data_IF_919985029670
#
_entry.id   IF_919985029670
#
_cell.length_a   1.000
_cell.length_b   1.000
_cell.length_c   1.000
_cell.angle_alpha   90.00
_cell.angle_beta   90.00
_cell.angle_gamma   90.00
#
_symmetry.space_group_name_H-M   'P 1'
#
loop_
_entity.id
_entity.type
_entity.pdbx_description
1 polymer ?
#
# COMPACT_ATOMS: atom_id res chain seq x y z
N UNK A 1 2.17 -8.03 -17.98
CA UNK A 1 2.22 -7.83 -16.86
C UNK A 1 1.27 -9.38 -16.22
N UNK A 2 1.63 -10.12 -15.04
CA UNK A 2 0.84 -11.19 -14.86
C UNK A 2 -0.41 -10.69 -13.84
N UNK A 3 -1.74 -11.14 -13.98
CA UNK A 3 -2.32 -10.91 -13.02
C UNK A 3 -2.03 -11.08 -11.86
N UNK A 4 -2.98 -10.39 -10.99
CA UNK A 4 -2.38 -11.13 -9.32
C UNK A 4 -4.08 -11.40 -8.98
N UNK A 5 -3.82 -12.53 -8.33
CA UNK A 5 -5.14 -12.84 -7.53
C UNK A 5 -5.31 -12.84 -5.85
N UNK A 6 -6.10 -12.03 -5.15
CA UNK A 6 -6.13 -12.08 -4.27
C UNK A 6 -7.08 -13.00 -3.13
N UNK A 7 -6.41 -13.83 -2.07
CA UNK A 7 -7.17 -15.41 -1.75
C UNK A 7 -7.60 -15.18 -0.44
N UNK A 8 -8.41 -15.48 0.24
CA UNK A 8 -8.75 -15.36 1.76
C UNK A 8 -8.26 -16.44 2.15
N UNK A 9 -7.53 -16.34 3.39
CA UNK A 9 -7.82 -17.93 4.44
C UNK A 9 -8.81 -18.21 4.76
N UNK A 10 -9.47 -19.74 4.26
CA UNK A 10 -11.16 -19.95 4.68
C UNK A 10 -11.42 -20.34 6.04
N UNK A 11 -10.32 -20.55 6.91
CA UNK A 11 -10.31 -20.74 8.15
C UNK A 11 -9.65 -19.53 9.00
N UNK A 12 -9.38 -19.00 8.74
CA UNK A 12 -8.79 -17.47 9.73
C UNK A 12 -8.00 -17.44 10.47
N UNK A 13 -7.47 -18.51 11.26
CA UNK A 13 -6.51 -18.85 12.28
C UNK A 13 -5.71 -19.70 11.96
N UNK A 14 -4.63 -19.47 11.51
CA UNK A 14 -3.33 -19.90 11.32
C UNK A 14 -2.38 -19.05 13.00
N UNK A 15 -2.58 -20.07 13.81
CA UNK A 15 -1.77 -19.46 15.01
C UNK A 15 0.07 -20.28 15.02
N UNK A 16 0.85 -19.53 14.67
CA UNK A 16 2.23 -20.27 14.91
C UNK A 16 2.62 -19.48 16.35
N UNK A 17 2.68 -19.92 17.76
CA UNK A 17 3.00 -19.18 18.75
C UNK A 17 1.76 -18.31 19.04
N UNK A 18 2.63 -16.87 19.27
CA UNK A 18 2.02 -15.34 19.46
C UNK A 18 1.13 -14.97 18.16
N UNK A 19 1.63 -15.28 16.83
CA UNK A 19 1.31 -14.73 15.69
C UNK A 19 -0.15 -14.90 15.12
N UNK A 20 -1.11 -13.76 15.23
CA UNK A 20 -2.31 -13.97 14.47
C UNK A 20 -2.73 -13.15 13.70
N UNK A 21 -3.59 -13.79 12.53
CA UNK A 21 -4.50 -12.92 11.90
C UNK A 21 -5.32 -12.37 12.19
N UNK A 22 -5.43 -11.18 11.52
CA UNK A 22 -6.85 -10.50 12.19
C UNK A 22 -8.34 -11.28 10.99
N UNK A 23 -7.65 -11.91 10.45
CA UNK A 23 -9.21 -12.46 9.36
C UNK A 23 -9.25 -12.35 8.50
N UNK A 24 -9.57 -13.10 7.33
CA UNK A 24 -9.39 -12.95 5.84
C UNK A 24 -10.79 -12.18 5.55
N UNK A 25 -10.42 -10.93 4.37
CA UNK A 25 -11.34 -9.68 4.31
C UNK A 25 -11.73 -8.99 4.99
N UNK A 26 -11.14 -8.93 6.35
CA UNK A 26 -10.92 -7.77 7.02
C UNK A 26 -9.59 -7.06 7.47
N UNK A 27 -8.73 -7.81 6.90
CA UNK A 27 -7.32 -6.90 6.52
C UNK A 27 -7.42 -6.12 5.99
N UNK A 28 -6.18 -5.50 5.61
CA UNK A 28 -6.05 -3.98 5.19
C UNK A 28 -5.77 -4.52 3.50
N UNK A 29 -4.92 -5.33 2.45
CA UNK A 29 -4.48 -5.14 1.50
C UNK A 29 -5.70 -6.66 0.93
N UNK A 30 -5.71 -7.64 2.33
CA UNK A 30 -6.93 -8.92 1.84
C UNK A 30 -8.21 -8.71 1.75
N UNK A 31 -8.29 -7.06 2.24
CA UNK A 31 -9.74 -6.75 2.19
C UNK A 31 -10.62 -5.67 0.99
N UNK A 32 -9.32 -5.61 0.02
CA UNK A 32 -9.83 -5.26 -1.08
C UNK A 32 -10.56 -5.59 -2.53
N UNK A 33 -11.41 -5.11 -2.69
CA UNK A 33 -12.55 -5.74 -3.70
C UNK A 33 -12.49 -5.14 -4.89
N UNK A 34 -13.35 -5.63 -5.79
CA UNK A 34 -13.16 -4.75 -7.16
C UNK A 34 -13.81 -3.55 -7.30
N UNK A 35 -14.32 -3.17 -6.09
CA UNK A 35 -15.21 -1.69 -5.79
C UNK A 35 -13.79 -1.15 -5.42
N UNK A 36 -13.06 -1.10 -4.61
CA UNK A 36 -12.20 -0.67 -4.11
C UNK A 36 -10.93 -0.26 -5.35
N UNK A 37 -10.65 -1.11 -6.80
CA UNK A 37 -10.12 -1.05 -7.83
C UNK A 37 -10.87 0.40 -7.99
N UNK A 38 -10.19 1.98 -7.65
CA UNK A 38 -10.90 3.27 -8.47
C UNK A 38 -10.92 3.27 -9.78
N UNK A 39 -9.23 3.06 -10.01
CA UNK A 39 -8.89 2.73 -11.61
C UNK A 39 -7.64 1.17 -11.55
N UNK A 40 -8.55 0.29 -12.06
CA UNK A 40 -7.70 -0.69 -12.31
C UNK A 40 -6.15 -0.01 -13.33
N UNK A 41 -6.02 0.55 -14.20
CA UNK A 41 -5.10 0.59 -15.03
C UNK A 41 -4.74 -0.41 -15.90
N UNK A 42 -3.59 -1.14 -15.63
CA UNK A 42 -3.11 -2.49 -16.15
C UNK A 42 -3.77 -3.15 -14.91
N UNK A 43 -4.02 -3.81 -15.07
CA UNK A 43 -4.60 -5.16 -13.48
C UNK A 43 -3.43 -5.18 -12.77
N UNK A 44 -3.45 -4.86 -11.40
CA UNK A 44 -2.56 -5.15 -10.62
C UNK A 44 -1.86 -5.83 -10.41
N UNK A 45 -0.50 -6.10 -10.87
CA UNK A 45 0.65 -7.42 -10.40
C UNK A 45 0.79 -7.92 -9.00
N UNK A 46 1.47 -8.76 -8.63
CA UNK A 46 1.95 -9.67 -7.10
C UNK A 46 2.66 -8.10 -6.59
N UNK A 47 3.75 -8.16 -7.30
CA UNK A 47 4.39 -6.93 -6.98
C UNK A 47 3.41 -5.39 -6.62
N UNK A 48 2.71 -4.88 -7.24
CA UNK A 48 2.22 -4.10 -7.22
C UNK A 48 1.53 -4.23 -5.74
N UNK A 49 0.81 -5.35 -5.41
CA UNK A 49 0.24 -5.74 -3.92
C UNK A 49 1.02 -5.53 -3.04
N UNK A 50 2.23 -6.17 -3.12
CA UNK A 50 3.30 -6.90 -2.03
C UNK A 50 3.91 -5.05 -1.72
N UNK A 51 3.98 -3.92 -2.73
CA UNK A 51 4.49 -2.96 -2.37
C UNK A 51 3.18 -2.17 -1.45
N UNK A 52 2.19 -2.30 -1.99
CA UNK A 52 1.07 -1.74 -0.86
C UNK A 52 1.21 -1.76 0.37
N UNK A 53 1.46 -3.44 0.71
CA UNK A 53 1.19 -3.89 2.11
C UNK A 53 2.83 -3.94 2.91
N UNK A 54 3.63 -3.71 1.65
CA UNK A 54 4.85 -3.38 2.44
C UNK A 54 4.76 -1.71 2.88
N UNK A 55 4.27 -0.80 2.12
CA UNK A 55 3.89 0.24 2.34
C UNK A 55 3.03 0.43 3.73
N UNK A 56 1.99 -0.25 3.46
CA UNK A 56 1.01 -0.63 5.49
C UNK A 56 1.85 -0.32 6.50
N UNK A 57 3.00 -1.47 6.10
CA UNK A 57 4.13 -2.12 7.20
C UNK A 57 4.94 -1.02 7.73
N UNK A 58 5.21 -0.05 6.97
CA UNK A 58 5.80 1.46 7.14
C UNK A 58 4.70 2.32 7.82
N UNK A 59 3.81 2.59 6.77
CA UNK A 59 2.54 3.79 7.75
C UNK A 59 2.07 3.02 8.74
N UNK A 60 2.23 2.02 9.53
CA UNK A 60 1.73 1.89 10.74
C UNK A 60 2.13 2.24 11.67
N UNK A 61 3.41 2.96 11.76
CA UNK A 61 4.01 3.80 12.38
C UNK A 61 3.75 5.22 12.33
N UNK A 62 2.98 6.13 11.37
CA UNK A 62 3.13 7.14 10.84
C UNK A 62 1.85 7.65 11.08
N UNK A 63 1.11 7.82 12.59
CA UNK A 63 0.12 7.98 12.70
C UNK A 63 -0.40 9.61 12.93
N UNK A 64 0.99 10.32 13.53
CA UNK A 64 1.06 11.72 13.87
C UNK A 64 0.35 12.92 12.61
N UNK A 65 0.57 12.99 11.78
CA UNK A 65 0.24 13.67 10.73
C UNK A 65 0.09 13.21 9.09
N UNK A 66 0.03 14.20 8.20
CA UNK A 66 0.03 13.69 6.70
C UNK A 66 1.08 12.98 6.44
N UNK A 67 1.38 11.68 6.24
CA UNK A 67 2.14 11.08 5.86
C UNK A 67 2.35 10.54 4.58
N UNK A 68 3.15 10.44 3.55
CA UNK A 68 3.32 9.32 2.20
C UNK A 68 4.74 8.57 2.80
N UNK A 69 4.46 7.26 1.67
CA UNK A 69 5.26 6.38 1.87
C UNK A 69 5.24 5.91 0.77
N UNK A 70 6.38 6.16 0.01
CA UNK A 70 6.61 5.67 -1.23
C UNK A 70 7.69 4.28 -1.81
N UNK A 71 7.03 3.03 -1.72
CA UNK A 71 7.99 1.67 -2.02
C UNK A 71 7.89 1.50 -3.13
N UNK A 72 9.03 0.87 -4.11
CA UNK A 72 9.15 0.01 -4.79
C UNK A 72 9.88 -1.61 -4.88
N UNK A 73 9.35 -2.59 -5.16
CA UNK A 73 9.74 -3.65 -5.32
C UNK A 73 9.86 -4.16 -3.89
N UNK A 74 9.33 -3.98 -3.14
CA UNK A 74 9.43 -3.97 -1.80
C UNK A 74 10.10 -2.95 -0.68
N UNK A 75 10.75 -2.31 -1.42
CA UNK A 75 11.66 -1.48 -0.89
C UNK A 75 11.30 0.28 -0.87
N UNK A 76 11.37 0.84 0.87
CA UNK A 76 11.12 1.82 0.71
C UNK A 76 12.13 3.15 -0.22
N UNK A 77 11.33 4.27 -0.79
CA UNK A 77 11.88 5.13 -1.74
C UNK A 77 11.96 6.27 -1.07
N UNK A 78 11.00 6.70 -0.11
CA UNK A 78 10.85 7.73 0.46
C UNK A 78 9.71 7.49 1.70
N UNK A 79 9.70 8.34 2.75
CA UNK A 79 9.02 8.13 4.02
C UNK A 79 8.99 9.55 4.37
N UNK A 80 8.15 9.89 4.74
CA UNK A 80 7.95 11.54 5.23
C UNK A 80 6.53 11.84 5.29
N UNK A 81 6.62 12.87 6.81
CA UNK A 81 5.46 13.47 7.27
C UNK A 81 5.70 14.91 6.28
N UNK A 82 4.33 15.94 6.25
CA UNK A 82 3.94 17.08 5.89
C UNK A 82 3.21 17.55 6.96
N UNK A 83 2.64 19.01 6.99
CA UNK A 83 1.59 19.50 7.46
C UNK A 83 0.66 19.39 6.69
N UNK A 84 0.68 19.08 4.78
CA UNK A 84 -0.28 18.58 4.12
C UNK A 84 -0.01 17.68 3.49
N UNK A 85 -0.57 17.15 3.03
CA UNK A 85 -0.66 15.40 2.37
C UNK A 85 0.13 15.37 1.07
N UNK A 86 -0.04 16.46 0.52
CA UNK A 86 1.10 17.08 -1.08
C UNK A 86 2.63 17.40 -0.61
N UNK A 87 2.32 17.91 0.69
CA UNK A 87 3.92 18.14 1.18
C UNK A 87 4.19 17.02 1.72
N UNK A 88 3.67 15.75 2.24
CA UNK A 88 4.26 14.56 2.77
C UNK A 88 4.88 13.85 1.49
N UNK A 89 3.55 14.17 0.39
CA UNK A 89 4.52 13.38 -0.93
C UNK A 89 5.70 13.84 -1.13
N UNK A 90 5.92 15.02 -1.42
CA UNK A 90 7.00 16.13 -2.09
C UNK A 90 8.20 15.75 -1.03
N UNK A 91 7.67 15.49 -0.02
CA UNK A 91 8.99 14.92 0.89
C UNK A 91 9.75 14.25 0.65
N UNK A 92 8.99 13.06 0.67
CA UNK A 92 9.21 11.64 0.02
C UNK A 92 9.23 11.34 -0.50
N UNK A 93 9.09 12.20 -1.88
CA UNK A 93 10.03 11.94 -3.37
C UNK A 93 10.90 12.47 -3.70
N UNK A 94 11.08 13.38 -2.92
CA UNK A 94 12.53 14.61 -2.84
C UNK A 94 13.91 13.14 -2.48
N UNK A 95 13.53 12.27 -1.39
CA UNK A 95 14.26 11.80 -0.71
C UNK A 95 15.12 10.85 -1.79
N UNK A 96 14.44 9.90 -3.15
CA UNK A 96 14.93 9.33 -3.53
C UNK A 96 14.39 9.36 -5.11
N UNK A 97 14.01 10.29 -5.96
CA UNK A 97 13.14 10.42 -7.25
C UNK A 97 13.92 9.39 -7.93
N UNK A 98 15.00 8.93 -8.36
CA UNK A 98 15.27 8.24 -9.32
C UNK A 98 14.13 6.96 -9.19
N UNK A 99 14.65 6.18 -7.77
CA UNK A 99 14.13 5.11 -7.69
C UNK A 99 12.59 5.38 -7.14
N UNK A 100 11.98 6.09 -6.33
CA UNK A 100 10.69 6.48 -6.66
C UNK A 100 9.88 6.22 -7.98
N UNK A 101 10.81 6.28 -8.90
CA UNK A 101 10.10 6.57 -10.58
C UNK A 101 9.61 4.95 -10.15
N UNK A 102 8.59 4.85 -11.03
CA UNK A 102 7.44 4.12 -11.35
C UNK A 102 6.71 3.07 -10.02
N UNK A 103 7.09 3.87 -8.92
CA UNK A 103 7.03 3.20 -7.17
C UNK A 103 5.52 3.21 -7.10
N UNK A 104 5.16 2.86 -6.01
CA UNK A 104 3.62 2.74 -5.12
C UNK A 104 3.67 4.27 -3.94
N UNK A 105 3.04 4.70 -3.99
CA UNK A 105 2.83 6.05 -3.02
C UNK A 105 1.22 5.30 -2.30
N UNK A 106 1.50 5.01 -1.04
CA UNK A 106 0.36 4.95 -0.01
C UNK A 106 0.40 6.50 0.45
N UNK A 107 -0.74 6.88 1.40
CA UNK A 107 -1.42 7.58 2.07
C UNK A 107 -1.54 7.13 3.17
N UNK A 108 -1.68 8.08 4.22
CA UNK A 108 -2.53 7.97 5.76
C UNK A 108 -4.18 8.84 5.75
N UNK A 109 -4.27 9.35 4.81
CA UNK A 109 -5.46 10.50 4.53
C UNK A 109 -6.26 9.90 3.30
N UNK A 110 -7.03 10.71 3.18
CA UNK A 110 -7.48 10.81 1.65
C UNK A 110 -7.43 11.52 0.80
N UNK A 111 -6.67 11.08 -0.63
CA UNK A 111 -5.67 12.09 -1.24
C UNK A 111 -6.97 13.00 -1.91
N UNK A 112 -6.57 14.33 -1.49
CA UNK A 112 -7.27 15.55 -2.23
C UNK A 112 -6.72 16.07 -3.86
N UNK A 113 -6.77 17.06 -4.41
CA UNK A 113 -6.94 17.80 -5.55
C UNK A 113 -5.12 17.93 -5.34
N UNK A 114 -4.68 19.12 -4.57
CA UNK A 114 -3.55 19.04 -4.29
C UNK A 114 -2.52 17.97 -4.50
N UNK A 115 -2.63 17.17 -3.52
CA UNK A 115 -1.95 15.88 -3.66
C UNK A 115 -1.63 15.13 -5.08
N UNK A 116 -3.17 15.00 -5.76
CA UNK A 116 -2.91 14.59 -6.74
C UNK A 116 -2.32 15.18 -8.04
N UNK A 117 -2.86 16.22 -7.63
CA UNK A 117 -1.75 17.43 -8.52
C UNK A 117 -0.13 17.11 -8.78
N UNK A 118 0.46 17.17 -7.44
CA UNK A 118 1.73 17.12 -6.98
C UNK A 118 1.79 15.52 -7.34
N UNK A 119 1.11 14.45 -7.31
CA UNK A 119 1.73 12.99 -8.17
C UNK A 119 1.35 13.14 -9.42
N UNK A 120 0.87 13.59 -10.19
CA UNK A 120 0.50 13.79 -11.53
C UNK A 120 1.81 14.24 -12.62
N UNK A 121 2.67 15.17 -11.35
CA UNK A 121 3.88 15.33 -12.07
C UNK A 121 4.78 14.16 -12.06
N UNK A 122 4.79 12.92 -11.44
CA UNK A 122 5.68 12.27 -11.30
C UNK A 122 5.06 10.83 -12.00
N UNK A 123 5.99 10.24 -12.52
CA UNK A 123 5.63 9.07 -12.76
C UNK A 123 5.20 7.60 -11.58
N UNK A 124 4.20 7.30 -11.46
CA UNK A 124 3.81 6.05 -10.40
C UNK A 124 3.36 5.31 -10.97
N UNK A 125 3.28 3.60 -10.54
CA UNK A 125 2.43 2.94 -10.80
C UNK A 125 1.01 2.58 -10.14
N UNK A 126 1.11 2.79 -8.80
CA UNK A 126 0.22 2.41 -8.11
C UNK A 126 0.15 4.33 -7.02
N UNK A 127 -0.85 4.29 -7.12
CA UNK A 127 -1.36 5.21 -5.83
C UNK A 127 -2.27 4.36 -4.88
N UNK A 128 -2.54 4.38 -3.57
CA UNK A 128 -2.88 4.03 -2.76
C UNK A 128 -3.50 4.98 -1.28
N UNK A 129 -4.71 5.20 -0.79
CA UNK A 129 -4.76 5.63 -0.25
C UNK A 129 -6.40 5.13 0.79
N UNK A 130 -6.39 5.38 2.41
CA UNK A 130 -8.21 5.40 2.44
C UNK A 130 -9.51 5.24 1.81
N UNK A 131 -8.62 6.12 1.01
CA UNK A 131 -10.10 7.22 0.13
C UNK A 131 -9.19 8.39 -0.87
N UNK A 132 -10.51 8.81 -1.65
CA UNK A 132 -10.45 10.06 -2.46
C UNK A 132 -10.95 10.96 -2.58
N UNK A 133 -10.06 11.90 -2.51
CA UNK A 133 -11.47 12.94 -2.33
C UNK A 133 -11.94 13.65 -3.77
N UNK A 134 -13.49 14.23 -3.90
CA UNK A 134 -13.83 14.66 -5.06
C UNK A 134 -12.52 15.36 -6.15
N UNK A 135 -12.88 15.31 -7.72
CA UNK A 135 -11.72 15.72 -8.21
C UNK A 135 -10.40 14.65 -8.36
N UNK A 136 -9.74 14.24 -7.22
CA UNK A 136 -8.34 13.97 -6.85
C UNK A 136 -8.47 12.35 -8.30
N UNK A 137 -9.48 11.95 -8.06
CA UNK A 137 -9.47 10.71 -8.92
C UNK A 137 -9.42 11.15 -10.71
N UNK A 138 -10.26 12.34 -10.51
CA UNK A 138 -10.10 12.90 -12.10
C UNK A 138 -9.08 12.88 -12.74
N UNK A 139 -7.98 14.01 -11.78
CA UNK A 139 -6.58 14.16 -11.79
C UNK A 139 -6.18 12.89 -12.31
N UNK A 140 -5.91 12.24 -10.95
CA UNK A 140 -4.66 10.49 -11.66
C UNK A 140 -5.09 10.28 -12.58
N UNK A 141 -6.52 9.67 -13.14
CA UNK A 141 -6.82 9.10 -14.12
C UNK A 141 -6.53 9.24 -15.66
N UNK A 142 -6.30 10.57 -15.51
CA UNK A 142 -5.28 10.95 -16.98
C UNK A 142 -4.12 10.21 -17.59
N UNK A 143 -3.77 9.28 -16.07
CA UNK A 143 -2.76 8.41 -16.47
C UNK A 143 -3.68 6.95 -16.85
N UNK A 144 -4.02 6.13 -17.78
CA UNK A 144 -4.58 5.19 -18.08
C UNK A 144 -4.21 4.13 -17.65
N UNK A 145 -2.81 4.12 -17.22
CA UNK A 145 -2.02 3.23 -16.86
C UNK A 145 -2.22 2.83 -14.95
N UNK A 146 -2.25 3.94 -14.29
CA UNK A 146 -1.96 3.85 -12.82
C UNK A 146 -3.24 2.90 -12.24
N UNK A 147 -2.78 2.43 -11.40
CA UNK A 147 -3.56 1.90 -10.23
C UNK A 147 -3.81 2.74 -9.21
N UNK A 148 -5.39 3.15 -8.74
CA UNK A 148 -5.76 3.79 -8.03
C UNK A 148 -6.95 2.80 -6.94
N UNK A 149 -5.78 2.47 -6.03
CA UNK A 149 -6.41 1.42 -4.74
C UNK A 149 -6.93 2.38 -3.89
N UNK A 150 -8.18 2.17 -3.42
CA UNK A 150 -8.64 2.25 -1.83
C UNK A 150 -8.69 0.87 -1.21
N UNK A 151 -7.48 1.51 -0.40
CA UNK A 151 -7.09 0.40 1.03
C UNK A 151 -8.31 0.63 1.64
N UNK A 152 -9.58 -0.30 2.24
CA UNK A 152 -10.22 -0.53 3.37
C UNK A 152 -9.90 -0.56 4.75
N UNK A 153 -10.39 -0.07 5.42
CA UNK A 153 -9.47 -0.35 7.29
C UNK A 153 -8.49 -0.14 7.28
N UNK A 154 -7.99 1.23 6.97
CA UNK A 154 -6.92 1.69 7.14
C UNK A 154 -7.10 2.44 8.56
N UNK A 155 -8.16 2.84 8.92
CA UNK A 155 -8.48 2.77 10.40
C UNK A 155 -8.42 2.21 11.54
N UNK A 156 -7.81 1.02 11.06
CA UNK A 156 -7.23 -0.44 12.30
C UNK A 156 -5.64 -0.42 11.96
N UNK A 157 -5.02 0.31 11.28
CA UNK A 157 -4.08 0.14 10.96
C UNK A 157 -2.49 0.63 12.34
N UNK A 158 -2.74 1.65 12.77
CA UNK A 158 -2.35 0.87 14.50
C UNK A 158 -2.47 -0.27 15.16
N UNK A 159 -3.76 -0.68 14.84
CA UNK A 159 -3.50 -2.36 15.54
C UNK A 159 -2.18 -3.09 15.50
N UNK A 160 -2.10 -3.27 13.77
CA UNK A 160 -0.96 -4.26 13.26
C UNK A 160 0.93 -3.71 14.11
N UNK A 161 1.09 -2.48 14.77
CA UNK A 161 2.14 -2.50 15.42
C UNK A 161 2.43 -3.34 16.89
N UNK A 162 1.28 -3.61 16.97
CA UNK A 162 1.52 -5.02 18.40
C UNK A 162 1.26 -6.08 17.93
N UNK A 163 0.69 -6.75 16.36
CA UNK A 163 0.74 -7.68 16.20
C UNK A 163 1.29 -8.95 15.60
N UNK A 164 2.15 -9.44 15.41
CA UNK A 164 3.14 -10.58 15.24
C UNK A 164 2.20 -11.25 13.99
N UNK A 165 2.78 -11.24 12.71
CA UNK A 165 2.40 -12.10 11.84
C UNK A 165 3.38 -13.29 11.42
N UNK A 166 3.07 -14.12 10.23
CA UNK A 166 4.10 -15.04 9.79
C UNK A 166 4.37 -14.27 8.31
N UNK A 167 5.28 -14.82 8.26
CA UNK A 167 6.34 -14.12 6.65
C UNK A 167 6.05 -15.61 6.33
N UNK A 168 6.06 -16.00 4.75
CA UNK A 168 6.04 -16.80 3.71
C UNK A 168 6.99 -16.69 2.39
N UNK A 169 8.36 -17.09 2.72
CA UNK A 169 8.94 -16.77 1.11
C UNK A 169 9.23 -18.26 0.56
N UNK A 170 8.56 -18.39 -0.79
CA UNK A 170 8.71 -19.55 -1.27
C UNK A 170 9.93 -19.49 -1.69
N UNK A 171 10.24 -21.46 -2.02
CA UNK A 171 11.54 -21.32 -2.35
C UNK A 171 11.75 -21.36 -4.17
N UNK A 172 12.32 -21.79 -4.93
CA UNK A 172 12.66 -22.31 -6.29
C UNK A 172 12.35 -23.55 -6.51
N UNK A 173 12.61 -23.92 -5.21
CA UNK A 173 12.49 -25.71 -5.66
C UNK A 173 11.41 -26.40 -4.99
N UNK A 174 10.15 -25.38 -4.70
CA UNK A 174 8.90 -25.64 -4.04
C UNK A 174 9.38 -25.90 -2.57
N UNK A 175 9.91 -25.83 -1.76
CA UNK A 175 9.66 -25.16 -0.54
C UNK A 175 9.57 -24.50 -0.22
N UNK A 176 9.46 -23.75 1.03
CA UNK A 176 8.99 -22.61 1.49
C UNK A 176 9.44 -22.02 2.73
N UNK A 177 9.83 -20.71 3.33
CA UNK A 177 10.42 -20.32 4.69
C UNK A 177 9.40 -19.49 5.22
N UNK A 178 9.37 -19.79 6.48
CA UNK A 178 7.88 -19.62 7.23
C UNK A 178 8.95 -18.99 8.37
N UNK A 179 8.70 -17.33 8.93
CA UNK A 179 8.77 -16.90 9.89
C UNK A 179 8.09 -16.06 10.59
N UNK A 180 8.21 -16.16 11.99
CA UNK A 180 7.01 -15.60 13.29
C UNK A 180 8.17 -13.88 12.77
N UNK A 181 7.47 -12.88 12.21
CA UNK A 181 7.90 -11.43 12.56
C UNK A 181 8.52 -10.66 13.60
N UNK A 182 9.46 -10.13 13.80
CA UNK A 182 9.76 -9.24 15.22
C UNK A 182 9.07 -8.34 15.07
N UNK A 183 8.78 -8.08 16.54
CA UNK A 183 8.17 -6.76 16.99
C UNK A 183 9.04 -5.93 16.76
#
# INVERSE_FOLDING_TARGET
GQEAALYELVNGNLVLGDCRFIGPGKGLVSAITEADMVQSGKHPGKINLTDVDNALNIMKYLDKMPAAVIVKHNNPCGVAYGTTLSEAYDNANRADRIAAFGGCALFNQPVDTDTAQAISENYLEVVAAPDFEAGSVDILSKRSNLRIIRVPRMDRLYEYTTLRFVDFKSLMDGGFIVQQSPL
#
